data_IF_465622699350
#
_entry.id   IF_465622699350
#
_cell.length_a   1.000
_cell.length_b   1.000
_cell.length_c   1.000
_cell.angle_alpha   90.00
_cell.angle_beta   90.00
_cell.angle_gamma   90.00
#
_symmetry.space_group_name_H-M   'P 1'
#
loop_
_entity.id
_entity.type
_entity.pdbx_description
1 polymer ?
#
# COMPACT_ATOMS: atom_id res chain seq x y z
N UNK A 1 0.70 -6.70 15.66
CA UNK A 1 -0.13 -7.47 14.50
C UNK A 1 -0.90 -6.85 13.95
N UNK A 2 -1.55 -7.80 12.75
CA UNK A 2 -2.44 -6.56 11.56
C UNK A 2 -3.73 -6.94 11.99
N UNK A 3 -3.84 -8.00 13.12
CA UNK A 3 -5.21 -8.16 13.64
C UNK A 3 -5.22 -7.58 15.53
N UNK A 4 -3.90 -6.75 16.14
CA UNK A 4 -3.86 -6.26 17.20
C UNK A 4 -5.35 -5.17 17.44
N UNK A 5 -5.42 -4.81 18.53
CA UNK A 5 -6.26 -4.06 19.13
C UNK A 5 -5.78 -2.55 19.04
N UNK A 6 -4.75 -2.44 18.79
CA UNK A 6 -3.90 -0.81 18.80
C UNK A 6 -3.86 -0.85 17.84
N UNK A 7 -4.65 0.77 17.21
CA UNK A 7 -4.44 0.47 15.66
C UNK A 7 -2.95 1.29 15.35
N UNK A 8 -2.29 1.71 16.03
CA UNK A 8 -0.99 1.88 15.76
C UNK A 8 0.01 0.97 15.39
N UNK A 9 -0.15 -0.42 16.06
CA UNK A 9 0.83 -1.57 16.38
C UNK A 9 -0.06 -2.16 15.21
N UNK A 10 -1.33 -1.81 14.33
CA UNK A 10 -1.20 -2.66 12.95
C UNK A 10 -0.65 -1.84 11.56
N UNK A 11 -1.15 -0.70 12.25
CA UNK A 11 -0.22 0.55 10.90
C UNK A 11 1.09 0.69 11.04
N UNK A 12 1.89 0.25 11.91
CA UNK A 12 3.59 -0.04 11.68
C UNK A 12 3.44 -1.51 11.29
N UNK A 13 2.81 -2.41 11.50
CA UNK A 13 2.89 -3.81 10.85
C UNK A 13 2.50 -3.80 9.25
N UNK A 14 1.77 -2.99 9.31
CA UNK A 14 1.12 -2.77 7.55
C UNK A 14 2.44 -1.96 6.70
N UNK A 15 3.28 -0.86 7.46
CA UNK A 15 4.23 -0.12 6.53
C UNK A 15 5.41 -1.06 6.30
N UNK A 16 5.73 -2.20 7.48
CA UNK A 16 6.91 -2.49 7.79
C UNK A 16 6.76 -3.80 6.64
N UNK A 17 5.63 -4.55 6.69
CA UNK A 17 5.30 -5.17 5.23
C UNK A 17 5.87 -5.09 3.95
N UNK A 18 5.53 -4.05 3.93
CA UNK A 18 6.40 -3.11 2.43
C UNK A 18 7.90 -3.13 2.25
N UNK A 19 8.46 -2.55 3.40
CA UNK A 19 9.79 -3.12 3.12
C UNK A 19 10.05 -4.58 2.93
N UNK A 20 9.80 -5.33 3.36
CA UNK A 20 10.41 -6.83 2.76
C UNK A 20 10.40 -7.10 1.31
N UNK A 21 9.66 -6.50 0.67
CA UNK A 21 9.41 -6.06 -1.19
C UNK A 21 9.04 -7.69 -1.67
N UNK A 22 8.34 -8.61 -0.73
CA UNK A 22 7.53 -9.83 -1.41
C UNK A 22 6.63 -9.38 -1.87
N UNK A 23 6.24 -10.09 -3.02
CA UNK A 23 5.15 -10.41 -3.41
C UNK A 23 3.88 -11.23 -2.49
N UNK A 24 4.38 -11.92 -1.83
CA UNK A 24 3.53 -12.87 -1.74
C UNK A 24 2.80 -12.11 -0.05
N UNK A 25 3.24 -10.71 0.25
CA UNK A 25 2.04 -10.00 0.81
C UNK A 25 1.10 -9.56 0.25
N UNK A 26 0.79 -9.22 -0.80
CA UNK A 26 -0.23 -8.58 -1.49
C UNK A 26 -1.57 -9.26 -0.68
N UNK A 27 -1.70 -10.85 -0.99
CA UNK A 27 -2.89 -10.93 0.24
C UNK A 27 -3.43 -10.43 1.42
N UNK A 28 -2.25 -10.22 1.75
CA UNK A 28 -2.56 -9.03 2.90
C UNK A 28 -2.55 -7.91 3.09
N UNK A 29 -1.94 -7.24 2.14
CA UNK A 29 -1.94 -5.72 2.47
C UNK A 29 -3.15 -5.03 1.20
N UNK A 30 -3.65 -6.01 0.50
CA UNK A 30 -4.69 -5.67 -0.55
C UNK A 30 -5.97 -5.28 0.37
N UNK A 31 -5.92 -6.14 0.90
CA UNK A 31 -7.78 -5.83 1.88
C UNK A 31 -7.41 -4.15 2.81
N UNK A 32 -6.60 -3.95 3.13
CA UNK A 32 -6.18 -3.37 4.32
C UNK A 32 -6.32 -1.63 3.04
N UNK A 33 -6.14 -1.62 2.02
CA UNK A 33 -6.70 -0.56 1.31
C UNK A 33 -8.36 -0.21 1.56
N UNK A 34 -9.19 -1.24 1.95
CA UNK A 34 -10.59 -0.52 2.35
C UNK A 34 -11.16 -0.81 3.46
N UNK A 35 -9.58 -0.85 4.80
CA UNK A 35 -10.25 -0.87 5.90
C UNK A 35 -10.63 0.21 6.79
N UNK A 36 -11.90 0.11 7.75
CA UNK A 36 -12.41 1.43 8.10
C UNK A 36 -11.33 2.50 8.39
N UNK A 37 -10.11 2.42 8.66
CA UNK A 37 -9.43 3.21 9.64
C UNK A 37 -8.45 3.80 8.28
N UNK A 38 -8.66 5.16 8.60
CA UNK A 38 -7.59 6.05 6.98
C UNK A 38 -6.59 5.74 7.57
N UNK A 39 -5.65 5.47 8.41
CA UNK A 39 -4.46 5.49 8.81
C UNK A 39 -4.03 4.33 8.13
N UNK A 40 -4.69 2.94 8.29
CA UNK A 40 -4.49 1.44 7.86
C UNK A 40 -4.32 1.38 6.04
N UNK A 41 -5.50 2.16 5.26
CA UNK A 41 -5.88 2.24 3.89
C UNK A 41 -4.34 3.44 3.95
N UNK A 42 -3.94 4.67 4.24
CA UNK A 42 -2.82 4.89 3.50
C UNK A 42 -1.29 4.22 4.06
N UNK A 43 -1.45 2.98 5.07
CA UNK A 43 -0.35 2.52 5.30
C UNK A 43 -0.19 1.18 4.25
N UNK A 44 -1.12 0.80 3.90
CA UNK A 44 -1.17 -0.32 2.84
C UNK A 44 -0.76 0.31 1.46
N UNK A 45 -1.24 1.83 1.22
CA UNK A 45 -1.04 2.12 0.04
C UNK A 45 0.44 2.42 0.08
N UNK A 46 1.29 3.05 0.71
CA UNK A 46 2.49 2.42 1.12
C UNK A 46 3.39 1.86 0.46
N UNK A 47 3.25 0.75 1.97
CA UNK A 47 3.30 -0.57 1.63
C UNK A 47 3.07 -1.37 -0.26
N UNK A 48 2.48 -1.31 -0.37
CA UNK A 48 2.30 -1.45 -2.24
C UNK A 48 3.15 -0.81 -2.83
N UNK A 49 3.48 0.35 -2.94
CA UNK A 49 4.02 1.15 -3.50
C UNK A 49 6.03 0.60 -3.26
N UNK A 50 6.02 0.31 -1.79
CA UNK A 50 7.61 0.02 -1.55
C UNK A 50 8.11 -1.52 -2.42
N UNK A 51 6.49 -2.10 -2.63
CA UNK A 51 6.75 -3.70 -2.94
C UNK A 51 7.18 -3.30 -4.39
N UNK A 52 6.37 -2.54 -5.05
CA UNK A 52 6.88 -2.13 -6.60
C UNK A 52 5.90 -3.02 -7.50
N UNK A 53 5.15 -4.09 -6.64
CA UNK A 53 4.37 -5.20 -7.66
C UNK A 53 3.47 -3.97 -8.85
N UNK A 54 3.58 -4.29 -10.05
CA UNK A 54 2.52 -3.61 -10.92
C UNK A 54 0.82 -3.98 -10.83
N UNK A 55 0.98 -5.56 -10.53
CA UNK A 55 -0.50 -5.69 -10.41
C UNK A 55 -1.70 -5.37 -9.22
N UNK A 56 -1.11 -4.80 -8.43
CA UNK A 56 -1.86 -3.51 -7.62
C UNK A 56 -2.29 -2.47 -8.11
N UNK A 57 -1.46 -1.87 -9.32
CA UNK A 57 -1.72 -0.72 -9.82
C UNK A 57 -3.50 -0.41 -10.60
N UNK A 58 -4.60 -1.63 -10.29
CA UNK A 58 -5.68 -1.06 -10.43
C UNK A 58 -6.61 -1.05 -9.25
N UNK A 59 -5.59 -1.57 -8.23
CA UNK A 59 -6.38 -1.10 -6.29
C UNK A 59 -5.98 0.43 -6.34
N UNK A 60 -4.46 0.63 -6.13
CA UNK A 60 -3.77 1.62 -6.49
C UNK A 60 -4.57 3.21 -6.87
N UNK A 61 -5.14 3.08 -8.29
CA UNK A 61 -5.72 3.84 -8.69
C UNK A 61 -7.23 3.70 -8.39
N UNK A 62 -7.87 2.69 -7.64
CA UNK A 62 -9.26 3.09 -6.79
C UNK A 62 -9.15 4.17 -5.95
N UNK A 63 -7.70 3.91 -5.34
CA UNK A 63 -7.52 4.56 -3.79
C UNK A 63 -7.15 6.10 -4.47
N UNK A 64 -7.20 6.31 -5.35
CA UNK A 64 -7.29 8.15 -5.91
C UNK A 64 -8.37 8.75 -5.79
N UNK A 65 -9.71 7.79 -5.53
CA UNK A 65 -10.94 8.28 -5.31
C UNK A 65 -11.47 8.18 -3.61
N UNK A 66 -10.59 7.71 -3.12
CA UNK A 66 -10.58 7.69 -1.71
C UNK A 66 -11.22 9.18 -0.76
N UNK A 67 -12.16 8.77 -0.10
CA UNK A 67 -12.90 10.17 0.52
C UNK A 67 -11.48 11.35 1.55
N UNK A 68 -10.42 10.50 1.85
CA UNK A 68 -9.02 11.31 2.66
C UNK A 68 -8.30 11.78 1.74
N UNK A 69 -7.52 12.57 1.92
CA UNK A 69 -6.69 12.92 0.75
C UNK A 69 -4.97 13.23 1.34
N UNK A 70 -4.77 12.13 2.49
CA UNK A 70 -3.69 11.58 2.57
C UNK A 70 -3.33 10.21 2.06
N UNK A 71 -4.58 9.75 1.86
CA UNK A 71 -4.21 8.11 1.31
C UNK A 71 -4.35 8.49 -0.30
N UNK A 72 -5.32 9.53 -1.08
CA UNK A 72 -4.93 9.94 -2.48
C UNK A 72 -4.08 10.33 -2.62
N UNK A 73 -3.04 10.99 -1.80
CA UNK A 73 -1.87 11.14 -2.17
C UNK A 73 -0.84 10.21 -2.05
N UNK A 74 -1.26 9.61 -1.17
CA UNK A 74 -0.19 8.05 -0.79
C UNK A 74 -0.42 7.17 -1.91
N UNK A 75 -1.81 6.77 -2.64
CA UNK A 75 -1.69 6.24 -3.90
C UNK A 75 -1.32 6.77 -4.88
N UNK A 76 -1.15 7.97 -5.19
CA UNK A 76 -0.31 9.06 -6.38
C UNK A 76 0.98 8.10 -6.29
N UNK A 77 1.65 8.56 -5.04
CA UNK A 77 2.68 8.25 -4.81
C UNK A 77 3.37 6.93 -5.41
N UNK A 78 2.37 5.75 -4.41
CA UNK A 78 2.49 4.51 -4.69
C UNK A 78 2.75 3.95 -6.11
N UNK A 79 1.71 4.85 -7.15
CA UNK A 79 1.64 4.70 -8.64
C UNK A 79 2.90 4.74 -9.36
N UNK A 80 3.56 6.03 -8.84
CA UNK A 80 5.32 6.50 -9.15
C UNK A 80 5.90 5.65 -8.93
N UNK A 81 5.83 5.12 -7.53
CA UNK A 81 7.02 4.02 -7.21
C UNK A 81 6.88 2.74 -8.30
N UNK A 82 5.92 2.37 -8.57
CA UNK A 82 5.93 1.25 -9.17
C UNK A 82 5.81 1.29 -10.72
N UNK A 83 5.67 2.21 -11.08
CA UNK A 83 6.28 2.31 -12.62
C UNK A 83 7.63 2.94 -12.52
N UNK A 84 8.44 3.16 -11.86
CA UNK A 84 9.72 3.44 -11.57
C UNK A 84 10.25 2.56 -11.87
N UNK A 85 10.19 1.85 -10.74
CA UNK A 85 10.29 0.05 -10.48
C UNK A 85 10.29 -1.12 -11.35
N UNK A 86 9.09 -1.08 -12.25
CA UNK A 86 8.75 -1.53 -13.61
C UNK A 86 10.33 -1.09 -14.47
N UNK A 87 10.02 0.18 -14.60
CA UNK A 87 11.17 0.58 -15.46
C UNK A 87 12.79 0.16 -15.53
N UNK A 88 13.17 0.18 -14.16
CA UNK A 88 14.13 -0.13 -13.60
C UNK A 88 14.53 -2.03 -13.67
N UNK A 89 13.13 -2.84 -13.77
CA UNK A 89 13.74 -3.99 -13.65
C UNK A 89 13.65 -4.81 -15.62
N UNK A 90 13.88 -3.54 -16.35
CA UNK A 90 13.54 -3.83 -17.93
C UNK A 90 14.86 -3.64 -18.77
N UNK A 91 15.49 -2.92 -17.66
CA UNK A 91 17.02 -2.68 -18.53
C UNK A 91 18.13 -3.59 -17.86
#
# INVERSE_FOLDING_TARGET
MLDDRDLDVRVLAARALGDFRDGRLLPILLPLLKDPSRDLREAAAEALGKLGDPHTLPDLVACLQDPEALVRRRAAWAIGEVAVQATDAAG
#
